data_IF_979256524289
#
_entry.id   IF_979256524289
#
_cell.length_a   1.000
_cell.length_b   1.000
_cell.length_c   1.000
_cell.angle_alpha   90.00
_cell.angle_beta   90.00
_cell.angle_gamma   90.00
#
_symmetry.space_group_name_H-M   'P 1'
#
loop_
_entity.id
_entity.type
_entity.pdbx_description
1 polymer ?
#
# COMPACT_ATOMS: atom_id res chain seq x y z
N UNK A 1 -20.45 -8.95 0.01
CA UNK A 1 -19.51 -7.39 -1.07
C UNK A 1 -18.56 -8.51 -1.95
N UNK A 2 -18.21 -7.75 -3.18
CA UNK A 2 -16.98 -8.05 -3.99
C UNK A 2 -15.93 -7.03 -3.98
N UNK A 3 -14.70 -7.56 -2.90
CA UNK A 3 -13.74 -6.49 -3.04
C UNK A 3 -13.04 -7.07 -3.40
N UNK A 4 -11.94 -5.78 -4.32
CA UNK A 4 -10.76 -5.85 -5.05
C UNK A 4 -9.68 -5.25 -3.78
N UNK A 5 -8.17 -5.87 -3.66
CA UNK A 5 -7.28 -5.79 -2.59
C UNK A 5 -5.89 -5.83 -3.83
N UNK A 6 -5.79 -4.50 -3.94
CA UNK A 6 -4.35 -4.10 -4.71
C UNK A 6 -3.50 -4.94 -3.73
N UNK A 7 -2.23 -5.48 -3.92
CA UNK A 7 -1.19 -5.80 -3.12
C UNK A 7 -1.52 -6.48 -2.05
N UNK A 8 -2.50 -7.23 -2.34
CA UNK A 8 -2.80 -8.29 -1.52
C UNK A 8 -2.08 -9.37 -0.79
N UNK A 9 -0.64 -9.86 -1.77
CA UNK A 9 0.53 -10.65 -1.62
C UNK A 9 1.59 -10.06 -0.45
N UNK A 10 1.46 -8.81 -0.60
CA UNK A 10 3.10 -7.88 0.29
C UNK A 10 2.47 -8.03 1.86
N UNK A 11 3.15 -7.31 2.73
CA UNK A 11 3.08 -7.43 4.10
C UNK A 11 1.85 -7.10 4.48
N UNK A 12 1.52 -5.56 4.40
CA UNK A 12 0.14 -4.92 5.16
C UNK A 12 -0.85 -6.05 4.51
N UNK A 13 -0.75 -5.64 2.75
CA UNK A 13 -2.17 -6.00 1.89
C UNK A 13 -2.41 -7.88 2.58
N UNK A 14 -1.06 -8.50 3.04
CA UNK A 14 -1.45 -9.59 2.81
C UNK A 14 -2.31 -10.17 4.71
N UNK A 15 -1.88 -9.45 5.60
CA UNK A 15 -2.68 -9.34 6.64
C UNK A 15 -4.06 -9.15 6.71
N UNK A 16 -4.64 -7.94 5.75
CA UNK A 16 -5.74 -7.43 5.98
C UNK A 16 -6.63 -8.96 4.82
N UNK A 17 -5.80 -8.77 4.08
CA UNK A 17 -6.79 -10.45 3.26
C UNK A 17 -7.15 -11.36 4.26
N UNK A 18 -6.22 -12.09 4.85
CA UNK A 18 -6.34 -12.96 5.56
C UNK A 18 -7.87 -12.57 7.10
N UNK A 19 -7.31 -11.14 7.57
CA UNK A 19 -8.54 -10.61 8.07
C UNK A 19 -9.91 -10.97 7.88
N UNK A 20 -10.37 -10.01 6.61
CA UNK A 20 -11.78 -9.91 5.93
C UNK A 20 -12.09 -11.50 5.20
N UNK A 21 -11.20 -12.08 4.41
CA UNK A 21 -11.43 -13.77 4.41
C UNK A 21 -12.49 -14.51 5.29
N UNK A 22 -11.53 -14.41 6.89
CA UNK A 22 -11.67 -15.54 8.07
C UNK A 22 -12.77 -14.80 8.70
N UNK A 23 -13.04 -13.33 8.76
CA UNK A 23 -13.98 -12.57 9.67
C UNK A 23 -15.38 -12.49 8.95
N UNK A 24 -15.49 -12.44 7.46
CA UNK A 24 -16.83 -11.67 6.33
C UNK A 24 -16.42 -12.57 5.56
N UNK A 25 -16.78 -13.88 5.96
CA UNK A 25 -17.35 -15.04 5.20
C UNK A 25 -18.06 -14.87 3.74
N UNK A 26 -19.14 -13.87 4.09
CA UNK A 26 -20.13 -13.72 2.80
C UNK A 26 -19.33 -12.66 1.59
N UNK A 27 -18.04 -12.11 1.90
CA UNK A 27 -17.34 -10.90 1.51
C UNK A 27 -16.65 -11.94 0.17
N UNK A 28 -16.39 -11.52 -0.68
CA UNK A 28 -15.50 -12.47 -2.13
C UNK A 28 -14.64 -11.23 -1.93
N UNK A 29 -13.37 -11.60 -1.90
CA UNK A 29 -12.23 -11.02 -1.92
C UNK A 29 -11.41 -11.31 -2.96
N UNK A 30 -11.18 -10.61 -3.96
CA UNK A 30 -10.15 -10.83 -4.99
C UNK A 30 -8.88 -10.14 -5.24
N UNK A 31 -7.85 -11.00 -4.80
CA UNK A 31 -6.72 -10.11 -4.33
C UNK A 31 -5.89 -10.29 -5.94
N UNK A 32 -5.23 -8.90 -6.06
CA UNK A 32 -5.07 -8.58 -7.88
C UNK A 32 -3.85 -8.25 -7.33
N UNK A 33 -2.09 -8.82 -7.36
CA UNK A 33 -0.66 -8.58 -7.12
C UNK A 33 -0.17 -8.77 -8.44
N UNK A 34 0.65 -8.04 -8.53
CA UNK A 34 1.98 -8.11 -9.76
C UNK A 34 2.80 -9.65 -9.69
N UNK A 35 3.14 -9.35 -8.29
CA UNK A 35 4.25 -10.30 -7.39
C UNK A 35 5.36 -9.95 -8.34
N UNK A 36 5.48 -8.56 -7.81
CA UNK A 36 7.32 -8.03 -7.56
C UNK A 36 8.17 -8.47 -6.45
N UNK A 37 8.98 -7.85 -6.10
CA UNK A 37 10.22 -8.64 -5.60
C UNK A 37 9.42 -8.54 -3.60
N UNK A 38 8.62 -7.98 -3.16
CA UNK A 38 7.95 -7.60 -2.01
C UNK A 38 6.23 -8.73 -1.92
N UNK A 39 5.78 -9.30 -3.59
CA UNK A 39 4.94 -9.95 -3.28
C UNK A 39 5.05 -11.17 -3.30
N UNK A 40 4.62 -12.14 -2.16
CA UNK A 40 4.68 -13.88 -1.88
C UNK A 40 3.24 -14.06 -1.53
N UNK A 41 3.10 -15.57 -2.43
CA UNK A 41 1.66 -15.80 -2.26
C UNK A 41 2.03 -16.97 -0.91
N UNK A 42 2.90 -17.22 -0.28
CA UNK A 42 3.06 -17.58 1.04
C UNK A 42 2.56 -16.92 2.21
N UNK A 43 2.23 -15.55 1.61
CA UNK A 43 1.74 -14.73 2.73
C UNK A 43 0.49 -14.92 3.20
N UNK A 44 -0.68 -15.71 1.54
CA UNK A 44 -1.62 -15.58 2.22
C UNK A 44 -2.56 -17.15 1.90
N UNK A 45 -1.39 -18.06 2.35
CA UNK A 45 -1.34 -19.30 1.97
C UNK A 45 -2.69 -20.14 2.71
N UNK A 46 -2.87 -19.68 4.41
CA UNK A 46 -3.67 -19.54 5.68
C UNK A 46 -5.24 -19.61 4.55
N UNK A 47 -5.47 -18.69 3.65
CA UNK A 47 -6.70 -18.50 3.11
C UNK A 47 -6.64 -18.78 1.84
N UNK A 48 -5.62 -19.58 1.01
CA UNK A 48 -5.71 -19.67 -0.30
C UNK A 48 -7.09 -20.44 -1.09
N UNK A 49 -7.22 -21.52 -0.24
CA UNK A 49 -8.31 -22.95 -0.18
C UNK A 49 -9.59 -22.05 0.46
N UNK A 50 -9.84 -21.09 0.63
CA UNK A 50 -11.44 -20.27 1.24
C UNK A 50 -11.89 -20.01 -0.17
N UNK A 51 -13.81 -20.38 0.07
CA UNK A 51 -14.58 -20.08 -1.18
C UNK A 51 -14.70 -18.78 -1.39
N UNK A 52 -14.69 -17.97 -0.38
CA UNK A 52 -14.31 -16.60 -0.34
C UNK A 52 -13.01 -15.63 -1.04
N UNK A 53 -11.85 -16.56 -1.33
CA UNK A 53 -10.97 -16.08 -1.73
C UNK A 53 -10.23 -16.30 -3.22
N UNK A 54 -9.73 -15.76 -4.02
CA UNK A 54 -9.24 -15.58 -5.45
C UNK A 54 -8.31 -14.80 -5.26
N UNK A 55 -6.88 -15.45 -5.81
CA UNK A 55 -5.92 -14.59 -6.46
C UNK A 55 -5.88 -14.50 -7.75
N UNK A 56 -5.69 -13.12 -8.45
CA UNK A 56 -4.91 -12.79 -9.80
C UNK A 56 -3.72 -12.19 -9.30
N UNK A 57 -3.13 -12.47 -10.74
CA UNK A 57 -1.90 -12.08 -11.17
C UNK A 57 -2.15 -10.58 -12.30
N UNK A 58 -1.54 -9.03 -11.83
CA UNK A 58 -2.13 -8.55 -12.58
C UNK A 58 -1.11 -7.13 -12.33
N UNK A 59 -0.79 -6.05 -13.16
CA UNK A 59 -0.36 -4.63 -13.23
C UNK A 59 -0.98 -3.73 -12.89
N UNK A 60 -1.03 -3.33 -11.62
CA UNK A 60 -2.53 -1.83 -11.88
C UNK A 60 -2.00 -1.20 -12.62
N UNK A 61 -0.60 -0.86 -13.26
CA UNK A 61 -0.66 0.06 -14.47
C UNK A 61 -0.70 -0.23 -15.36
N UNK A 62 -1.07 -1.61 -15.95
CA UNK A 62 -1.51 -1.73 -17.27
C UNK A 62 -3.34 -1.57 -17.19
N UNK A 63 -3.33 -0.44 -17.95
CA UNK A 63 -5.06 -0.30 -18.11
C UNK A 63 -5.70 -1.02 -18.97
N UNK A 64 -5.24 -1.65 -19.89
CA UNK A 64 -5.98 -2.46 -20.85
C UNK A 64 -6.62 -3.82 -20.00
N UNK A 65 -5.27 -4.01 -19.10
CA UNK A 65 -6.24 -5.20 -18.42
C UNK A 65 -6.65 -4.59 -16.94
N UNK A 66 -6.58 -3.57 -16.38
CA UNK A 66 -7.44 -2.84 -15.25
C UNK A 66 -8.84 -2.61 -15.83
N UNK A 67 -9.07 -2.34 -16.93
CA UNK A 67 -10.28 -1.59 -17.51
C UNK A 67 -10.99 -3.34 -17.78
N UNK A 68 -10.47 -4.33 -18.72
CA UNK A 68 -10.91 -5.90 -18.48
C UNK A 68 -11.40 -6.44 -17.77
N UNK A 69 -10.89 -6.26 -16.69
CA UNK A 69 -10.71 -7.51 -15.23
C UNK A 69 -12.02 -6.58 -14.15
N UNK A 70 -11.99 -5.30 -14.52
CA UNK A 70 -13.45 -4.38 -13.68
C UNK A 70 -14.25 -4.71 -14.22
N UNK A 71 -14.88 -4.74 -15.88
CA UNK A 71 -15.69 -5.05 -16.62
C UNK A 71 -16.06 -6.28 -16.31
N UNK A 72 -15.38 -7.32 -16.20
CA UNK A 72 -15.39 -8.95 -15.70
C UNK A 72 -16.03 -9.50 -14.60
N UNK A 73 -15.38 -8.34 -13.99
CA UNK A 73 -15.24 -8.21 -12.24
C UNK A 73 -16.87 -7.70 -11.24
N UNK A 74 -16.92 -6.77 -11.63
CA UNK A 74 -17.30 -5.79 -11.15
C UNK A 74 -17.31 -5.56 -9.75
N UNK A 75 -16.52 -5.00 -9.28
CA UNK A 75 -16.15 -4.75 -7.59
C UNK A 75 -17.35 -4.13 -7.29
N UNK A 76 -17.45 -3.94 -5.86
CA UNK A 76 -18.00 -3.19 -5.41
C UNK A 76 -17.19 -1.89 -4.60
N UNK A 77 -15.61 -2.51 -4.54
CA UNK A 77 -15.16 -2.02 -3.23
C UNK A 77 -13.64 -2.31 -4.11
N UNK A 78 -12.58 -1.35 -3.68
CA UNK A 78 -11.23 -1.07 -3.87
C UNK A 78 -10.56 -1.11 -2.95
N UNK A 79 -9.24 -1.64 -2.54
CA UNK A 79 -8.94 -1.35 -1.29
C UNK A 79 -6.97 -0.99 -2.12
N UNK A 80 -6.53 -0.17 -2.43
CA UNK A 80 -5.06 -0.33 -3.18
C UNK A 80 -4.36 -0.55 -1.74
N UNK A 81 -3.64 -0.95 -1.26
CA UNK A 81 -2.36 -1.79 -0.91
C UNK A 81 -1.13 -1.76 -1.94
N UNK A 82 -1.34 -2.09 -3.39
CA UNK A 82 0.00 -2.00 -4.48
C UNK A 82 0.56 -0.41 -4.38
N UNK A 83 1.66 -0.84 -3.89
CA UNK A 83 2.75 -0.11 -4.33
C UNK A 83 4.38 0.08 -4.65
N UNK A 84 4.92 0.52 -5.04
CA UNK A 84 6.46 0.28 -4.49
C UNK A 84 7.10 1.50 -3.59
N UNK A 85 7.56 0.75 -2.06
CA UNK A 85 7.74 1.07 -0.98
C UNK A 85 9.20 1.00 -0.53
N UNK A 86 10.13 0.41 -1.15
CA UNK A 86 11.25 0.83 -0.39
C UNK A 86 12.09 2.23 -1.01
N UNK A 87 12.24 3.06 0.05
CA UNK A 87 12.51 4.79 0.37
C UNK A 87 14.36 4.54 -0.72
N UNK A 88 15.41 3.87 -0.61
CA UNK A 88 16.76 3.84 -0.62
C UNK A 88 16.57 3.43 -2.21
N UNK A 89 15.31 2.45 -2.52
CA UNK A 89 14.90 2.18 -4.32
C UNK A 89 14.83 3.42 -5.13
N UNK A 90 13.66 3.78 -4.22
CA UNK A 90 13.05 5.13 -4.87
C UNK A 90 14.19 6.58 -5.49
N UNK A 91 15.43 6.27 -4.66
CA UNK A 91 16.70 7.08 -5.27
C UNK A 91 17.15 6.58 -5.93
N UNK A 92 17.41 5.82 -6.24
CA UNK A 92 18.23 4.92 -7.20
C UNK A 92 17.29 4.52 -8.85
N UNK A 93 15.99 4.04 -8.60
CA UNK A 93 15.18 4.35 -9.59
C UNK A 93 13.94 4.69 -9.19
N UNK A 94 13.63 5.87 -9.59
CA UNK A 94 12.46 6.94 -9.11
C UNK A 94 11.56 6.85 -10.30
N UNK A 95 11.40 5.98 -11.52
CA UNK A 95 10.40 5.63 -12.70
C UNK A 95 9.18 4.84 -12.23
N UNK A 96 9.96 3.29 -11.46
CA UNK A 96 9.11 2.08 -11.24
C UNK A 96 7.90 3.31 -10.42
N UNK A 97 8.59 3.87 -8.98
CA UNK A 97 7.32 4.51 -8.00
C UNK A 97 6.55 5.66 -8.41
N UNK A 98 6.84 6.40 -9.46
CA UNK A 98 6.10 6.87 -10.87
C UNK A 98 4.92 6.23 -11.48
N UNK A 99 5.92 4.96 -11.75
CA UNK A 99 4.63 4.18 -13.03
C UNK A 99 3.38 2.89 -11.75
N UNK A 100 4.08 2.34 -11.20
CA UNK A 100 3.30 1.71 -9.77
C UNK A 100 2.26 2.85 -8.51
N UNK A 101 2.94 4.19 -8.11
CA UNK A 101 2.24 4.77 -7.36
C UNK A 101 1.17 5.53 -7.57
N UNK A 102 1.87 6.08 -9.16
CA UNK A 102 0.81 7.31 -9.98
C UNK A 102 0.34 6.88 -10.82
N UNK A 103 0.44 6.14 -11.76
CA UNK A 103 -0.04 5.51 -12.97
C UNK A 103 -0.64 4.65 -12.64
N UNK A 104 -0.49 3.74 -11.74
CA UNK A 104 -1.22 2.40 -11.23
C UNK A 104 -2.61 2.87 -10.57
N UNK A 105 -2.60 4.12 -9.74
CA UNK A 105 -3.50 4.50 -8.68
C UNK A 105 -4.06 5.52 -9.68
N UNK A 106 -3.70 6.40 -11.03
CA UNK A 106 -4.51 6.75 -11.39
C UNK A 106 -5.61 5.76 -12.76
N UNK A 107 -5.16 4.78 -12.99
CA UNK A 107 -5.72 3.84 -13.71
C UNK A 107 -6.71 3.28 -12.84
N UNK A 108 -6.33 2.88 -11.60
CA UNK A 108 -7.95 2.12 -11.06
C UNK A 108 -8.61 3.17 -11.01
N UNK A 109 -8.65 4.30 -10.26
CA UNK A 109 -9.44 5.53 -10.08
C UNK A 109 -10.43 5.55 -11.51
N UNK A 110 -9.54 5.60 -12.57
CA UNK A 110 -10.37 6.20 -13.49
C UNK A 110 -11.25 4.48 -14.10
N UNK A 111 -11.32 3.86 -13.70
CA UNK A 111 -11.57 2.11 -13.35
C UNK A 111 -12.54 2.29 -12.78
N UNK A 112 -12.52 2.66 -11.26
CA UNK A 112 -13.46 3.00 -10.27
C UNK A 112 -14.95 3.93 -10.79
N UNK A 113 -14.21 5.11 -11.15
CA UNK A 113 -14.97 5.87 -12.25
C UNK A 113 -16.07 5.22 -12.79
N UNK A 114 -15.04 4.39 -13.98
CA UNK A 114 -15.95 4.16 -15.54
C UNK A 114 -16.87 3.48 -15.08
N UNK A 115 -16.80 2.56 -13.87
CA UNK A 115 -17.64 0.87 -13.45
C UNK A 115 -18.30 1.22 -12.24
N UNK A 116 -18.31 2.84 -12.13
CA UNK A 116 -19.59 3.09 -10.93
C UNK A 116 -19.09 2.57 -9.53
N UNK A 117 -18.07 1.91 -9.27
CA UNK A 117 -17.37 1.57 -8.15
C UNK A 117 -18.09 2.59 -6.69
N UNK A 118 -18.50 1.65 -5.68
CA UNK A 118 -19.31 2.38 -4.77
C UNK A 118 -18.20 2.96 -3.39
N UNK A 119 -16.74 2.60 -3.37
CA UNK A 119 -15.57 2.94 -2.67
C UNK A 119 -14.28 2.52 -2.74
N UNK A 120 -13.24 3.62 -3.37
CA UNK A 120 -11.67 3.20 -3.16
C UNK A 120 -11.34 3.71 -2.20
N UNK A 121 -10.38 2.74 -1.55
CA UNK A 121 -9.94 3.47 -0.19
C UNK A 121 -8.35 2.96 -1.26
N UNK A 122 -7.22 4.27 -0.43
CA UNK A 122 -6.01 4.30 -0.72
C UNK A 122 -5.33 4.24 0.42
N UNK A 123 -4.34 3.31 0.27
CA UNK A 123 -3.31 3.09 1.52
C UNK A 123 -2.03 3.85 1.25
N UNK A 124 -1.74 5.26 2.36
CA UNK A 124 -0.52 5.80 1.86
C UNK A 124 0.15 5.89 3.08
N UNK A 125 0.79 6.93 3.17
CA UNK A 125 2.09 6.93 4.31
C UNK A 125 1.82 8.25 5.04
N UNK A 126 2.25 8.43 6.50
CA UNK A 126 2.84 9.74 7.08
C UNK A 126 3.80 10.42 6.59
N UNK A 127 4.63 9.46 5.92
CA UNK A 127 5.70 10.57 5.05
C UNK A 127 5.85 10.94 4.26
N UNK A 128 4.26 11.29 3.43
CA UNK A 128 3.85 12.60 2.96
C UNK A 128 3.59 13.47 3.59
N UNK A 129 3.48 14.12 4.64
CA UNK A 129 3.71 14.59 5.17
C UNK A 129 5.11 15.63 6.06
N UNK A 130 6.37 14.68 5.62
CA UNK A 130 7.97 15.31 5.96
C UNK A 130 8.37 15.03 7.43
N UNK A 131 9.21 15.68 8.01
CA UNK A 131 9.48 15.39 9.30
C UNK A 131 9.29 16.40 9.89
N UNK A 132 8.90 15.83 11.76
CA UNK A 132 9.19 16.85 12.91
C UNK A 132 9.99 16.57 13.32
N UNK A 133 10.18 17.87 13.92
CA UNK A 133 11.30 18.04 14.68
C UNK A 133 11.33 17.24 16.13
N UNK A 134 12.65 16.88 16.57
CA UNK A 134 12.63 16.20 17.18
C UNK A 134 12.72 16.60 18.59
N UNK A 135 12.96 18.06 18.57
CA UNK A 135 12.92 18.92 19.85
C UNK A 135 11.08 19.39 20.25
N UNK A 136 10.87 19.18 19.58
CA UNK A 136 9.19 19.49 19.36
C UNK A 136 8.07 18.28 19.56
N UNK A 137 7.96 18.01 20.67
CA UNK A 137 7.48 16.43 20.82
C UNK A 137 6.16 16.99 21.27
N UNK A 138 5.37 18.09 21.03
CA UNK A 138 4.11 18.82 21.40
C UNK A 138 3.47 18.92 19.51
N UNK A 139 4.49 18.37 18.41
CA UNK A 139 3.77 18.25 17.16
C UNK A 139 4.26 17.02 17.06
N UNK A 140 2.52 17.15 15.75
CA UNK A 140 2.08 16.16 14.89
C UNK A 140 1.29 16.06 14.10
N UNK A 141 1.57 14.75 13.14
CA UNK A 141 0.96 15.08 11.88
C UNK A 141 -0.83 14.67 12.17
N UNK A 142 -1.29 15.81 11.05
CA UNK A 142 -3.16 15.68 11.13
C UNK A 142 -3.49 15.75 9.84
N UNK A 143 -4.80 15.53 9.43
CA UNK A 143 -5.20 15.33 8.41
C UNK A 143 -5.30 16.76 7.28
N UNK A 144 -5.60 17.90 8.15
CA UNK A 144 -5.05 19.07 7.92
C UNK A 144 -3.29 19.66 7.38
N UNK A 145 -2.73 18.50 7.87
CA UNK A 145 -0.91 19.20 7.79
C UNK A 145 -0.61 18.97 6.42
N UNK A 146 0.12 20.11 5.60
CA UNK A 146 0.65 20.09 4.58
C UNK A 146 1.03 19.03 3.49
N UNK A 147 1.10 18.82 2.63
CA UNK A 147 2.00 17.21 2.03
C UNK A 147 3.32 18.38 1.77
N UNK A 148 4.39 17.40 2.91
CA UNK A 148 6.04 17.83 2.48
C UNK A 148 6.98 17.08 2.30
N UNK A 149 7.29 16.45 1.29
CA UNK A 149 7.71 15.10 0.61
C UNK A 149 9.02 15.14 0.81
N UNK A 150 9.79 14.37 1.32
CA UNK A 150 11.54 14.44 1.56
C UNK A 150 12.13 13.23 0.76
N UNK A 151 11.53 12.46 -0.14
CA UNK A 151 11.85 11.12 -0.80
C UNK A 151 11.13 11.18 -2.06
N UNK A 152 11.89 10.44 -3.26
CA UNK A 152 11.31 10.30 -4.76
C UNK A 152 10.03 9.14 -4.30
N UNK A 153 9.99 8.42 -3.32
CA UNK A 153 8.81 7.36 -2.54
C UNK A 153 7.73 8.42 -2.01
N UNK A 154 8.12 9.24 -1.47
CA UNK A 154 6.88 9.91 -0.49
C UNK A 154 6.36 10.56 -1.23
N UNK A 155 7.07 11.66 -2.48
CA UNK A 155 6.29 12.31 -3.35
C UNK A 155 5.43 11.57 -4.52
N UNK A 156 6.06 10.34 -4.69
CA UNK A 156 4.69 9.76 -5.88
C UNK A 156 3.30 8.81 -4.65
N UNK A 157 3.74 8.97 -3.49
CA UNK A 157 2.45 8.55 -2.53
C UNK A 157 1.81 9.82 -2.16
N UNK A 158 2.38 11.10 -2.28
CA UNK A 158 1.74 12.10 -2.22
C UNK A 158 0.53 12.64 -3.12
N UNK A 159 1.61 12.16 -4.57
CA UNK A 159 0.81 12.77 -6.25
C UNK A 159 -0.07 11.17 -5.37
N UNK A 160 -0.03 10.56 -5.57
CA UNK A 160 -1.13 9.54 -5.47
C UNK A 160 -2.53 10.02 -4.50
N UNK A 161 -2.69 10.56 -3.35
CA UNK A 161 -2.77 11.25 -2.81
C UNK A 161 -3.75 12.32 -3.35
N UNK A 162 -2.85 12.89 -3.87
CA UNK A 162 -3.50 14.30 -4.80
C UNK A 162 -4.32 13.92 -5.63
N UNK A 163 -4.31 12.90 -6.39
CA UNK A 163 -5.30 12.19 -7.47
C UNK A 163 -6.67 11.56 -6.71
N UNK A 164 -6.22 10.90 -5.85
CA UNK A 164 -7.57 10.48 -5.09
C UNK A 164 -8.71 11.66 -4.37
N UNK A 165 -7.83 12.81 -3.94
CA UNK A 165 -8.66 13.81 -3.85
C UNK A 165 -9.66 14.35 -5.04
N UNK A 166 -8.76 14.59 -5.85
CA UNK A 166 -8.91 15.59 -7.67
C UNK A 166 -9.93 14.43 -8.26
N UNK A 167 -10.13 12.77 -7.89
CA UNK A 167 -11.04 12.00 -8.48
C UNK A 167 -12.70 12.74 -7.54
N UNK A 168 -12.22 12.71 -6.27
CA UNK A 168 -13.10 12.89 -5.74
C UNK A 168 -14.49 14.41 -5.59
N UNK A 169 -12.92 15.20 -6.09
CA UNK A 169 -13.31 16.97 -6.23
C UNK A 169 -14.08 16.60 -7.56
N UNK A 170 -13.67 16.06 -8.57
CA UNK A 170 -13.93 16.64 -9.81
C UNK A 170 -15.00 15.72 -10.12
N UNK A 171 -15.12 14.21 -9.68
CA UNK A 171 -16.11 13.25 -10.26
C UNK A 171 -17.30 12.96 -9.17
N UNK A 172 -16.91 13.56 -7.70
CA UNK A 172 -17.79 12.66 -6.97
C UNK A 172 -17.54 11.43 -6.57
N UNK A 173 -16.56 10.42 -6.91
CA UNK A 173 -15.69 8.89 -6.63
C UNK A 173 -15.73 9.30 -5.10
N UNK A 174 -16.19 8.06 -4.43
CA UNK A 174 -16.41 7.92 -3.13
C UNK A 174 -14.93 7.65 -2.61
N UNK A 175 -13.93 8.19 -1.70
CA UNK A 175 -12.76 7.62 -1.60
C UNK A 175 -12.88 7.92 -0.12
N UNK A 176 -11.59 7.25 0.05
CA UNK A 176 -10.82 7.31 1.59
C UNK A 176 -9.26 6.99 1.27
N UNK A 177 -8.71 8.03 2.50
CA UNK A 177 -7.34 8.05 2.86
C UNK A 177 -6.68 7.40 4.09
N UNK A 178 -5.89 6.44 3.67
CA UNK A 178 -5.14 6.20 5.46
C UNK A 178 -3.79 6.66 5.19
N UNK A 179 -3.00 7.60 6.09
CA UNK A 179 -2.18 7.52 6.34
C UNK A 179 -1.47 6.91 7.28
N UNK A 180 -0.89 5.29 7.19
CA UNK A 180 -0.46 5.20 8.63
C UNK A 180 1.13 4.93 9.22
N UNK A 181 1.45 5.30 9.75
CA UNK A 181 3.21 5.48 10.42
C UNK A 181 3.77 4.30 9.73
N UNK A 182 4.86 3.65 10.44
CA UNK A 182 5.76 2.79 10.15
C UNK A 182 5.11 1.48 11.07
N UNK A 183 5.01 -0.09 9.84
CA UNK A 183 4.26 -1.20 10.87
C UNK A 183 4.81 -2.02 10.80
N UNK A 184 4.51 -3.46 11.74
CA UNK A 184 5.37 -4.35 12.13
C UNK A 184 4.31 -5.49 12.39
N UNK A 185 4.66 -6.40 11.71
CA UNK A 185 3.84 -7.80 12.20
C UNK A 185 3.96 -8.85 11.56
N UNK A 186 3.25 -9.95 11.06
CA UNK A 186 3.63 -11.42 10.66
C UNK A 186 3.83 -10.75 9.11
N UNK A 187 4.70 -11.29 8.44
CA UNK A 187 4.98 -11.50 6.97
C UNK A 187 5.34 -10.22 6.63
N UNK A 188 5.83 -9.44 7.45
CA UNK A 188 6.94 -8.11 7.06
C UNK A 188 8.03 -8.54 6.14
N UNK A 189 8.25 -7.73 5.49
CA UNK A 189 9.74 -8.14 4.12
C UNK A 189 10.77 -8.14 4.97
N UNK A 190 11.80 -8.85 4.80
CA UNK A 190 13.42 -8.89 5.33
C UNK A 190 14.15 -7.72 5.60
N UNK A 191 13.85 -6.72 4.72
CA UNK A 191 14.94 -5.81 3.79
C UNK A 191 14.79 -4.71 5.30
N UNK A 192 13.46 -4.89 5.49
CA UNK A 192 12.93 -3.37 6.62
C UNK A 192 13.42 -4.00 7.83
N UNK A 193 13.27 -2.37 8.66
CA UNK A 193 14.17 -2.15 9.94
C UNK A 193 13.70 -3.97 10.76
N UNK A 194 12.87 -3.78 11.43
CA UNK A 194 12.72 -4.85 12.46
C UNK A 194 13.15 -6.30 11.78
N UNK A 195 12.47 -7.26 10.83
CA UNK A 195 12.89 -8.15 10.46
C UNK A 195 14.55 -8.49 9.99
N UNK A 196 15.05 -7.13 9.55
CA UNK A 196 16.35 -6.99 9.09
C UNK A 196 17.54 -7.46 10.48
N UNK A 197 17.02 -6.45 11.61
CA UNK A 197 17.62 -6.59 12.41
C UNK A 197 17.67 -7.66 13.61
N UNK A 198 16.72 -8.73 13.23
CA UNK A 198 16.08 -9.91 14.06
C UNK A 198 17.23 -10.93 13.57
N UNK A 199 17.04 -11.03 11.96
CA UNK A 199 17.98 -12.28 11.22
C UNK A 199 19.11 -11.70 11.14
N UNK A 200 19.68 -10.65 11.47
CA UNK A 200 21.00 -10.37 11.56
C UNK A 200 21.43 -10.58 13.06
N UNK A 201 20.94 -10.40 13.84
CA UNK A 201 21.34 -10.76 15.86
C UNK A 201 21.16 -12.14 15.50
N UNK A 202 19.84 -12.89 15.11
CA UNK A 202 20.20 -14.35 15.21
C UNK A 202 21.41 -14.90 14.44
N UNK A 203 21.60 -14.19 13.30
CA UNK A 203 23.05 -15.14 12.56
C UNK A 203 24.33 -14.37 13.11
N UNK A 204 23.73 -13.72 14.68
CA UNK A 204 25.50 -12.64 14.48
C UNK A 204 26.21 -11.96 13.42
N UNK A 205 25.59 -11.56 12.79
CA UNK A 205 25.75 -10.86 11.98
C UNK A 205 26.05 -8.82 12.55
N UNK A 206 26.45 -7.99 11.35
CA UNK A 206 26.80 -6.61 12.05
C UNK A 206 25.26 -6.21 11.48
N UNK A 207 24.57 -5.25 12.78
CA UNK A 207 23.54 -4.52 12.46
C UNK A 207 23.91 -2.74 11.36
N UNK A 208 23.64 -2.66 10.74
CA UNK A 208 23.58 -1.30 9.74
C UNK A 208 22.73 -0.75 10.81
N UNK A 209 23.43 0.79 11.13
CA UNK A 209 22.61 1.78 12.03
C UNK A 209 22.85 3.04 11.17
N UNK A 210 21.83 4.00 10.51
CA UNK A 210 21.67 4.88 9.64
C UNK A 210 21.79 5.97 10.44
N UNK A 211 23.04 6.77 9.96
CA UNK A 211 23.63 8.15 10.56
C UNK A 211 23.92 7.35 11.67
N UNK A 212 23.94 8.84 12.74
CA UNK A 212 24.58 8.27 14.36
C UNK A 212 23.20 7.58 15.30
N UNK A 213 21.52 6.60 14.79
CA UNK A 213 20.76 5.67 15.02
C UNK A 213 20.04 6.96 15.68
N UNK A 214 19.54 8.29 15.86
CA UNK A 214 18.93 9.15 16.45
C UNK A 214 17.71 9.01 16.10
N UNK A 215 17.26 8.28 14.55
CA UNK A 215 15.56 8.62 14.40
C UNK A 215 15.00 8.05 14.94
N UNK A 216 13.55 8.90 15.32
CA UNK A 216 12.67 8.25 16.12
C UNK A 216 11.39 8.47 15.04
N UNK A 217 10.83 6.50 15.21
CA UNK A 217 9.78 6.42 14.41
C UNK A 217 8.25 5.80 15.33
N UNK A 218 7.29 6.17 14.69
CA UNK A 218 5.94 5.65 15.47
C UNK A 218 5.75 4.55 14.63
N UNK A 219 5.45 3.04 15.58
CA UNK A 219 5.18 2.16 15.06
C UNK A 219 3.51 1.28 15.34
N UNK A 220 2.64 0.50 14.21
CA UNK A 220 1.75 0.16 14.04
C UNK A 220 1.51 -1.17 14.31
N UNK A 221 1.46 -2.17 14.79
CA UNK A 221 0.54 -3.95 14.53
C UNK A 221 -0.26 -3.79 13.65
#
# INVERSE_FOLDING_TARGET
MKIVVTGGAGFIGSNFVQYEVNHYPEDEIINLDLLTYAGNLESVAPVADKKNYRFVRGDIADRAFVFDFFEKEKPDIVINFAAESHVDRSITDPEIFVRTNVVGTTTLLDACRTYGIKRYHQVSTDEVYGDLPLDRPDLFFTEETPLHTSSPYSSAKAAADLFVQAYHRTYGLPVTISRCSNNYGPYHFPEKLIPLVISRALNNEEIPVYGEGQNVRDWLY
#
